data_IF_181745659138
#
_entry.id   IF_181745659138
#
_cell.length_a   1.000
_cell.length_b   1.000
_cell.length_c   1.000
_cell.angle_alpha   90.00
_cell.angle_beta   90.00
_cell.angle_gamma   90.00
#
_symmetry.space_group_name_H-M   'P 1'
#
loop_
_entity.id
_entity.type
_entity.pdbx_description
1 polymer ?
#
# COMPACT_ATOMS: atom_id res chain seq x y z
N UNK A 1 -31.34 4.87 -8.86
CA UNK A 1 -29.98 5.17 -9.35
C UNK A 1 -29.94 3.20 -9.33
N UNK A 2 -29.35 3.04 -10.91
CA UNK A 2 -29.44 1.54 -10.55
C UNK A 2 -28.24 0.74 -10.01
N UNK A 3 -28.58 -0.39 -9.36
CA UNK A 3 -27.18 -0.74 -9.03
C UNK A 3 -25.91 -1.17 -9.94
N UNK A 4 -24.63 -0.46 -10.52
CA UNK A 4 -24.00 -1.23 -11.35
C UNK A 4 -23.40 -2.60 -11.41
N UNK A 5 -23.33 -3.15 -12.52
CA UNK A 5 -23.08 -4.69 -12.83
C UNK A 5 -22.17 -5.27 -12.13
N UNK A 6 -22.00 -6.54 -11.83
CA UNK A 6 -20.76 -7.24 -11.22
C UNK A 6 -19.69 -6.42 -12.07
N UNK A 7 -20.12 -6.67 -13.36
CA UNK A 7 -18.63 -6.93 -14.37
C UNK A 7 -18.14 -4.89 -14.69
N UNK A 8 -18.85 -3.89 -14.47
CA UNK A 8 -18.51 -2.54 -14.34
C UNK A 8 -17.83 -2.56 -13.16
N UNK A 9 -18.02 -2.81 -11.84
CA UNK A 9 -17.39 -2.65 -10.61
C UNK A 9 -16.24 -3.49 -11.11
N UNK A 10 -15.73 -4.68 -11.45
CA UNK A 10 -14.59 -5.40 -11.82
C UNK A 10 -13.94 -4.28 -12.88
N UNK A 11 -14.10 -4.02 -13.43
CA UNK A 11 -13.32 -2.83 -14.54
C UNK A 11 -13.12 -1.39 -13.50
N UNK A 12 -14.04 -0.97 -13.10
CA UNK A 12 -13.54 0.22 -12.21
C UNK A 12 -12.20 0.14 -11.47
N UNK A 13 -12.40 -1.18 -10.73
CA UNK A 13 -11.38 -1.54 -9.83
C UNK A 13 -10.06 -1.93 -10.60
N UNK A 14 -10.35 -2.49 -11.55
CA UNK A 14 -8.64 -2.72 -12.29
C UNK A 14 -8.42 -1.37 -12.66
N UNK A 15 -9.26 -0.34 -13.38
CA UNK A 15 -8.59 1.07 -13.09
C UNK A 15 -8.36 1.78 -12.53
N UNK A 16 -8.78 1.34 -11.42
CA UNK A 16 -8.65 2.58 -9.43
C UNK A 16 -6.63 1.87 -9.71
N UNK A 17 -7.15 0.34 -9.52
CA UNK A 17 -6.07 -0.56 -9.15
C UNK A 17 -4.36 0.01 -9.97
N UNK A 18 -4.80 0.14 -11.11
CA UNK A 18 -3.71 0.30 -12.29
C UNK A 18 -3.11 1.93 -11.86
N UNK A 19 -3.72 2.78 -11.32
CA UNK A 19 -4.02 4.33 -11.28
C UNK A 19 -2.86 4.44 -10.40
N UNK A 20 -3.13 4.13 -9.36
CA UNK A 20 -2.92 3.31 -7.75
C UNK A 20 -1.42 3.32 -7.65
N UNK A 21 -1.01 2.12 -8.92
CA UNK A 21 0.21 1.58 -8.91
C UNK A 21 0.83 2.32 -9.80
N UNK A 22 0.49 3.36 -10.73
CA UNK A 22 1.39 4.41 -11.61
C UNK A 22 1.60 5.55 -10.61
N UNK A 23 0.92 5.96 -9.67
CA UNK A 23 1.26 7.13 -8.78
C UNK A 23 2.89 6.74 -8.23
N UNK A 24 1.85 5.61 -7.55
CA UNK A 24 2.90 4.92 -6.54
C UNK A 24 4.64 4.80 -6.88
N UNK A 25 4.47 4.38 -8.84
CA UNK A 25 5.76 4.18 -9.46
C UNK A 25 6.42 5.67 -9.71
N UNK A 26 5.84 6.48 -9.55
CA UNK A 26 6.57 7.70 -9.89
C UNK A 26 7.52 8.32 -9.04
N UNK A 27 7.06 7.40 -7.62
CA UNK A 27 8.27 7.58 -6.30
C UNK A 27 8.94 6.50 -5.84
N UNK A 28 8.59 5.06 -6.23
CA UNK A 28 9.23 3.88 -5.61
C UNK A 28 9.47 3.24 -7.04
N UNK A 29 10.89 3.18 -6.96
CA UNK A 29 11.39 2.40 -8.44
C UNK A 29 12.06 0.94 -8.37
N UNK A 30 11.46 0.46 -9.07
CA UNK A 30 12.30 -1.48 -9.04
C UNK A 30 11.56 -2.07 -8.05
N UNK A 31 10.47 -1.58 -7.02
CA UNK A 31 10.08 -2.41 -6.06
C UNK A 31 8.44 -3.17 -6.36
N UNK A 32 8.20 -3.56 -7.92
CA UNK A 32 6.81 -4.02 -8.49
C UNK A 32 5.99 -4.62 -7.47
N UNK A 33 6.70 -6.12 -7.18
CA UNK A 33 6.18 -7.08 -6.56
C UNK A 33 5.91 -6.72 -4.83
N UNK A 34 6.47 -5.74 -4.70
CA UNK A 34 6.40 -5.61 -2.74
C UNK A 34 5.11 -4.71 -2.80
N UNK A 35 5.13 -3.66 -3.73
CA UNK A 35 3.96 -2.38 -3.94
C UNK A 35 2.86 -3.32 -4.12
N UNK A 36 2.71 -4.01 -4.99
CA UNK A 36 1.64 -5.37 -5.12
C UNK A 36 1.19 -6.00 -3.96
N UNK A 37 1.93 -6.17 -3.38
CA UNK A 37 1.77 -7.26 -2.24
C UNK A 37 1.18 -6.75 -0.91
N UNK A 38 1.37 -5.06 -0.48
CA UNK A 38 1.33 -4.12 0.43
C UNK A 38 -0.15 -3.83 -0.44
N UNK A 39 -0.30 -3.38 -1.46
CA UNK A 39 -1.71 -3.11 -2.02
C UNK A 39 -2.53 -4.35 -1.61
N UNK A 40 -2.26 -5.49 -1.81
CA UNK A 40 -3.20 -6.52 -2.02
C UNK A 40 -3.54 -7.20 -0.36
N UNK A 41 -2.54 -6.41 0.79
CA UNK A 41 -2.25 -6.88 2.15
C UNK A 41 -3.70 -5.83 2.69
N UNK A 42 -3.59 -4.36 2.01
CA UNK A 42 -4.17 -3.49 2.27
C UNK A 42 -5.88 -3.40 1.74
N UNK A 43 -6.07 -4.45 0.56
CA UNK A 43 -7.71 -4.57 0.38
C UNK A 43 -7.72 -5.42 0.67
N UNK A 44 -7.46 -6.80 1.50
CA UNK A 44 -7.61 -7.43 2.23
C UNK A 44 -7.95 -7.51 3.59
N UNK A 45 -7.88 -6.34 3.84
CA UNK A 45 -7.63 -6.10 5.52
C UNK A 45 -6.94 -6.96 6.48
N UNK A 46 -5.63 -7.26 5.71
CA UNK A 46 -4.65 -8.10 6.23
C UNK A 46 -3.32 -6.88 6.70
N UNK A 47 -2.60 -7.60 7.19
CA UNK A 47 -1.18 -6.93 7.75
C UNK A 47 0.09 -7.77 7.09
N UNK A 48 1.13 -6.27 6.73
CA UNK A 48 2.41 -6.37 5.80
C UNK A 48 3.19 -6.24 6.62
N UNK A 49 4.45 -7.38 6.28
CA UNK A 49 5.82 -7.53 7.04
C UNK A 49 6.82 -6.95 6.16
N UNK A 50 7.43 -5.88 5.89
CA UNK A 50 8.05 -5.01 4.70
C UNK A 50 9.90 -5.50 5.33
N UNK A 51 10.17 -6.81 5.04
CA UNK A 51 11.32 -6.97 5.53
C UNK A 51 12.81 -6.30 4.17
N UNK A 52 13.77 -6.34 4.79
CA UNK A 52 14.85 -6.05 3.32
C UNK A 52 15.87 -4.63 4.39
N UNK A 53 16.84 -4.71 3.40
CA UNK A 53 18.18 -3.77 4.22
C UNK A 53 17.51 -2.09 4.23
N UNK A 54 17.99 -1.66 5.25
CA UNK A 54 17.66 -0.02 5.40
C UNK A 54 18.04 0.76 4.04
N UNK A 55 17.32 1.53 3.69
CA UNK A 55 16.97 2.45 2.61
C UNK A 55 16.62 2.28 1.88
N UNK A 56 15.81 0.99 1.32
CA UNK A 56 15.06 0.85 0.21
C UNK A 56 13.67 1.05 0.47
N UNK A 57 13.66 2.50 1.32
CA UNK A 57 12.36 3.28 0.69
C UNK A 57 10.98 2.69 1.87
N UNK A 58 11.02 1.86 2.66
CA UNK A 58 10.17 1.08 2.89
C UNK A 58 9.23 2.22 3.85
N UNK A 59 9.57 2.81 4.97
CA UNK A 59 8.53 3.74 5.34
C UNK A 59 8.32 4.91 3.93
N UNK A 60 8.56 4.96 3.13
CA UNK A 60 8.61 5.78 1.94
C UNK A 60 7.32 4.96 1.44
N UNK A 61 7.40 4.02 1.01
CA UNK A 61 6.54 3.22 0.68
C UNK A 61 4.89 3.53 1.27
N UNK A 62 5.16 3.20 2.73
CA UNK A 62 3.46 2.78 3.16
C UNK A 62 3.28 4.64 3.27
N UNK A 63 3.83 5.76 3.32
CA UNK A 63 3.14 6.88 3.52
C UNK A 63 3.44 7.25 2.10
N UNK A 64 3.57 7.02 0.95
CA UNK A 64 2.77 7.77 -0.49
C UNK A 64 1.62 6.66 -0.63
N UNK A 65 1.72 5.56 -0.80
CA UNK A 65 0.01 4.16 -0.05
C UNK A 65 -0.69 5.73 0.43
N UNK A 66 -0.40 6.03 1.34
CA UNK A 66 -1.40 6.34 2.27
C UNK A 66 -1.80 7.95 1.72
N UNK A 67 -0.78 9.11 1.39
CA UNK A 67 -1.18 9.96 0.42
C UNK A 67 -1.88 9.67 -0.69
N UNK A 68 -1.56 8.73 -1.39
CA UNK A 68 -2.30 8.43 -3.14
C UNK A 68 -3.73 7.88 -2.69
N UNK A 69 -4.26 7.14 -1.07
CA UNK A 69 -5.40 6.40 -1.11
C UNK A 69 -5.86 7.63 -0.16
N UNK A 70 -5.44 8.46 0.07
CA UNK A 70 -6.09 9.82 0.98
C UNK A 70 -6.43 9.17 2.46
N UNK A 71 -5.21 8.20 2.80
CA UNK A 71 -6.01 7.61 4.16
C UNK A 71 -4.72 8.67 5.66
N UNK A 72 -5.18 8.06 6.84
CA UNK A 72 -4.11 8.30 8.08
C UNK A 72 -2.38 7.28 7.95
N UNK A 73 -1.67 8.18 8.20
CA UNK A 73 -0.65 7.79 7.97
C UNK A 73 0.07 7.73 9.36
N UNK A 74 0.70 6.95 9.93
CA UNK A 74 0.97 7.05 11.41
C UNK A 74 2.12 6.02 11.88
N UNK A 75 3.21 6.38 12.64
CA UNK A 75 4.70 5.79 12.54
C UNK A 75 4.45 5.31 13.54
N UNK A 76 4.60 4.08 14.83
CA UNK A 76 5.50 3.48 15.91
C UNK A 76 6.89 3.68 16.09
N UNK A 77 7.80 3.72 16.18
CA UNK A 77 9.17 3.48 16.50
C UNK A 77 9.29 2.13 17.41
N UNK A 78 9.49 1.02 17.24
CA UNK A 78 9.77 0.29 18.33
C UNK A 78 10.92 0.57 18.97
N UNK A 79 11.10 0.93 19.93
CA UNK A 79 12.39 1.22 20.60
C UNK A 79 12.77 -0.11 21.38
N UNK A 80 14.09 -0.67 22.59
CA UNK A 80 14.01 -1.99 23.30
C UNK A 80 12.90 -1.84 24.20
N UNK A 81 12.82 -0.12 24.97
CA UNK A 81 11.92 -0.15 26.00
C UNK A 81 10.87 -0.56 25.94
N UNK A 82 10.31 -0.65 24.72
CA UNK A 82 8.41 -1.42 24.22
C UNK A 82 8.92 -2.57 24.09
N UNK A 83 9.82 -3.50 23.85
CA UNK A 83 9.88 -4.97 23.85
C UNK A 83 9.86 -5.53 24.85
N UNK A 84 9.17 -6.59 25.03
CA UNK A 84 8.74 -7.47 26.30
C UNK A 84 9.87 -8.11 27.02
N UNK A 85 10.57 -7.38 28.43
CA UNK A 85 11.81 -7.81 29.09
C UNK A 85 11.47 -9.57 29.00
#
# INVERSE_FOLDING_TARGET
MSNPSVEERVVRFKTDYACLRDEIAKVIVGQDSVVEGVITGLIAGGHVLLEGVPGLGKTRLVRVLAEALRLSFSRIQFTPDLMPA
#
